data_IF_947684619939
#
_entry.id   IF_947684619939
#
_cell.length_a   1.000
_cell.length_b   1.000
_cell.length_c   1.000
_cell.angle_alpha   90.00
_cell.angle_beta   90.00
_cell.angle_gamma   90.00
#
_symmetry.space_group_name_H-M   'P 1'
#
loop_
_entity.id
_entity.type
_entity.pdbx_description
1 polymer ?
#
# COMPACT_ATOMS: atom_id res chain seq x y z
N UNK A 1 25.02 -31.42 -45.33
CA UNK A 1 25.94 -31.90 -44.22
C UNK A 1 25.31 -31.11 -43.20
N UNK A 2 24.15 -31.70 -42.26
CA UNK A 2 24.59 -32.59 -40.76
C UNK A 2 25.64 -32.16 -40.47
N UNK A 3 25.35 -30.77 -39.27
CA UNK A 3 25.21 -31.15 -37.50
C UNK A 3 26.18 -30.17 -36.57
N UNK A 4 26.51 -29.86 -35.54
CA UNK A 4 25.61 -30.57 -34.22
C UNK A 4 25.11 -29.70 -33.71
N UNK A 5 24.43 -29.44 -32.61
CA UNK A 5 23.91 -29.30 -31.57
C UNK A 5 25.31 -29.17 -30.45
N UNK A 6 25.08 -28.50 -29.52
CA UNK A 6 25.39 -29.14 -27.78
C UNK A 6 23.94 -27.95 -27.42
N UNK A 7 23.47 -29.31 -26.62
CA UNK A 7 22.28 -29.23 -25.59
C UNK A 7 23.08 -29.64 -24.57
N UNK A 8 23.20 -28.95 -23.22
CA UNK A 8 23.34 -29.60 -21.75
C UNK A 8 22.37 -29.57 -20.93
N UNK A 9 21.37 -30.50 -20.93
CA UNK A 9 20.33 -31.20 -20.36
C UNK A 9 20.96 -31.33 -18.95
N UNK A 10 20.21 -30.79 -17.99
CA UNK A 10 20.92 -30.67 -16.18
C UNK A 10 22.43 -30.90 -16.53
N UNK A 11 22.05 -29.86 -15.04
CA UNK A 11 23.35 -29.45 -14.38
C UNK A 11 23.90 -27.50 -14.06
N UNK A 12 22.98 -27.31 -12.66
CA UNK A 12 23.97 -26.27 -12.34
C UNK A 12 24.22 -25.02 -13.05
N UNK A 13 23.94 -23.27 -13.35
CA UNK A 13 23.84 -22.38 -13.25
C UNK A 13 24.94 -22.01 -12.33
N UNK A 14 26.86 -22.03 -12.94
CA UNK A 14 27.57 -21.07 -11.98
C UNK A 14 27.26 -19.97 -11.52
N UNK A 15 26.94 -19.91 -10.21
CA UNK A 15 27.38 -18.67 -9.13
C UNK A 15 28.25 -17.83 -9.81
N UNK A 16 28.25 -16.67 -9.88
CA UNK A 16 28.81 -15.54 -9.90
C UNK A 16 28.26 -14.49 -9.61
N UNK A 17 28.87 -13.56 -8.87
CA UNK A 17 28.78 -12.37 -8.02
C UNK A 17 27.85 -11.96 -6.93
N UNK A 18 28.39 -11.90 -5.73
CA UNK A 18 27.49 -11.60 -4.39
C UNK A 18 27.19 -9.95 -4.79
N UNK A 19 25.82 -10.00 -5.39
CA UNK A 19 24.78 -9.25 -5.28
C UNK A 19 23.85 -8.79 -6.00
N UNK A 20 22.93 -9.64 -6.53
CA UNK A 20 21.95 -10.23 -7.30
C UNK A 20 20.54 -9.98 -6.05
N UNK A 21 19.86 -9.04 -6.09
CA UNK A 21 18.77 -8.58 -5.31
C UNK A 21 18.02 -9.91 -6.06
N UNK A 22 17.21 -11.60 -5.17
CA UNK A 22 16.60 -11.72 -5.25
C UNK A 22 15.23 -11.44 -6.17
N UNK A 23 15.22 -11.53 -7.24
CA UNK A 23 14.21 -11.39 -8.52
C UNK A 23 13.20 -11.95 -7.73
N UNK A 24 12.34 -11.72 -7.08
CA UNK A 24 11.23 -12.92 -6.76
C UNK A 24 9.92 -12.46 -8.11
N UNK A 25 9.44 -13.74 -8.72
CA UNK A 25 8.55 -13.83 -9.83
C UNK A 25 7.37 -12.70 -9.69
N UNK A 26 6.52 -12.24 -10.34
CA UNK A 26 6.00 -10.80 -9.79
C UNK A 26 4.42 -11.34 -9.28
N UNK A 27 3.93 -12.65 -9.41
CA UNK A 27 2.86 -13.32 -9.52
C UNK A 27 2.99 -14.22 -7.83
N UNK A 28 4.20 -14.72 -7.42
CA UNK A 28 4.61 -15.37 -6.45
C UNK A 28 4.97 -13.83 -5.25
N UNK A 29 5.25 -12.51 -5.94
CA UNK A 29 5.73 -11.45 -5.20
C UNK A 29 3.89 -11.22 -4.93
N UNK A 30 2.70 -11.00 -5.40
CA UNK A 30 1.74 -10.55 -5.10
C UNK A 30 1.30 -11.73 -4.07
N UNK A 31 0.93 -12.94 -3.79
CA UNK A 31 0.86 -14.09 -3.67
C UNK A 31 1.40 -13.57 -1.89
N UNK A 32 2.63 -13.70 -2.19
CA UNK A 32 3.60 -13.47 -0.77
C UNK A 32 2.93 -12.26 0.26
N UNK A 33 2.79 -10.86 -0.76
CA UNK A 33 2.27 -9.36 0.06
C UNK A 33 0.69 -9.89 0.54
N UNK A 34 -0.14 -10.62 -0.13
CA UNK A 34 -1.52 -10.75 -0.42
C UNK A 34 -1.68 -11.99 0.93
N UNK A 35 -0.62 -12.43 1.25
CA UNK A 35 -0.64 -13.51 2.80
C UNK A 35 -0.15 -13.04 3.55
N UNK A 36 1.19 -12.20 3.57
CA UNK A 36 1.05 -11.64 4.92
C UNK A 36 0.17 -10.35 5.28
N UNK A 37 -0.53 -9.25 4.42
CA UNK A 37 -1.20 -8.17 4.59
C UNK A 37 -3.00 -9.18 5.40
N UNK A 38 -3.05 -10.37 4.79
CA UNK A 38 -3.74 -11.26 5.43
C UNK A 38 -3.83 -11.85 6.77
N UNK A 39 -2.56 -12.13 7.54
CA UNK A 39 -1.85 -12.44 8.78
C UNK A 39 -1.84 -11.60 9.75
N UNK A 40 -0.99 -10.47 8.96
CA UNK A 40 -0.76 -8.71 9.59
C UNK A 40 -2.73 -8.70 9.86
N UNK A 41 -3.60 -8.44 9.87
CA UNK A 41 -4.78 -8.12 9.77
C UNK A 41 -5.65 -9.08 10.52
N UNK A 42 -4.98 -10.26 10.62
CA UNK A 42 -5.88 -11.78 11.85
C UNK A 42 -5.26 -10.90 12.99
N UNK A 43 -4.08 -10.96 12.84
CA UNK A 43 -3.64 -10.74 14.32
C UNK A 43 -3.51 -9.62 15.30
N UNK A 44 -3.75 -8.84 14.22
CA UNK A 44 -4.66 -7.02 14.97
C UNK A 44 -5.99 -7.36 15.16
N UNK A 45 -6.84 -8.59 14.94
CA UNK A 45 -8.56 -8.70 15.15
C UNK A 45 -8.09 -9.48 16.72
N UNK A 46 -7.27 -10.44 16.35
CA UNK A 46 -6.44 -11.14 17.74
C UNK A 46 -6.07 -10.42 18.94
N UNK A 47 -5.34 -9.32 18.62
CA UNK A 47 -4.83 -8.47 19.87
C UNK A 47 -6.01 -7.42 20.67
N UNK A 48 -6.82 -6.86 19.42
CA UNK A 48 -8.00 -6.20 19.90
C UNK A 48 -9.06 -7.26 20.94
N UNK A 49 -9.08 -8.46 20.30
CA UNK A 49 -10.12 -9.29 21.57
C UNK A 49 -9.22 -9.56 22.68
N UNK A 50 -7.70 -9.74 22.32
CA UNK A 50 -7.32 -10.32 23.84
C UNK A 50 -7.26 -9.29 24.81
N UNK A 51 -7.41 -8.05 24.21
CA UNK A 51 -7.20 -6.59 25.01
C UNK A 51 -5.63 -6.66 25.24
N UNK A 52 -4.95 -6.71 24.34
CA UNK A 52 -3.40 -6.85 24.81
C UNK A 52 -3.11 -5.22 24.36
N UNK A 53 -2.61 -4.67 25.58
CA UNK A 53 -2.55 -2.95 26.00
C UNK A 53 -1.53 -2.08 25.24
N UNK A 54 -0.43 -3.07 24.51
CA UNK A 54 0.57 -2.73 23.81
C UNK A 54 0.98 -3.02 22.54
N UNK A 55 0.46 -2.37 21.41
CA UNK A 55 0.15 -1.62 19.99
C UNK A 55 1.69 -2.37 19.54
N UNK A 56 1.37 -3.93 19.24
CA UNK A 56 1.88 -4.90 18.22
C UNK A 56 2.83 -3.84 17.11
N UNK A 57 4.12 -3.57 16.89
CA UNK A 57 4.76 -3.60 15.62
C UNK A 57 4.70 -4.30 14.66
N UNK A 58 3.97 -3.72 13.59
CA UNK A 58 3.97 -4.40 12.47
C UNK A 58 5.31 -4.93 11.35
N UNK A 59 6.05 -4.32 11.60
CA UNK A 59 7.77 -4.34 11.81
C UNK A 59 8.61 -5.74 12.44
N UNK A 60 8.35 -5.33 13.63
CA UNK A 60 9.16 -6.20 14.30
C UNK A 60 8.52 -7.37 15.47
N UNK A 61 8.66 -8.49 14.65
CA UNK A 61 8.32 -9.51 15.43
C UNK A 61 8.66 -10.61 16.30
N UNK A 62 10.09 -9.93 16.35
CA UNK A 62 10.64 -10.30 17.96
C UNK A 62 9.71 -9.69 18.69
N UNK A 63 9.70 -8.39 18.78
CA UNK A 63 9.06 -7.38 19.83
C UNK A 63 7.88 -8.08 19.96
N UNK A 64 7.35 -8.22 19.39
CA UNK A 64 6.03 -8.66 19.23
C UNK A 64 5.66 -9.80 19.65
N UNK A 65 6.71 -10.93 19.31
CA UNK A 65 6.45 -12.33 20.48
C UNK A 65 6.98 -12.13 21.62
N UNK A 66 7.59 -11.08 22.06
CA UNK A 66 7.81 -10.43 23.63
C UNK A 66 6.27 -10.39 24.50
N UNK A 67 6.21 -9.08 23.75
CA UNK A 67 4.68 -8.65 24.10
C UNK A 67 3.59 -9.88 24.44
N UNK A 68 3.71 -10.79 23.60
CA UNK A 68 2.56 -11.80 23.39
C UNK A 68 2.98 -12.91 24.97
N UNK A 69 4.26 -13.17 24.77
CA UNK A 69 4.88 -13.96 25.48
C UNK A 69 4.47 -12.93 27.40
N UNK A 70 5.04 -12.02 27.03
CA UNK A 70 4.35 -11.04 28.37
C UNK A 70 3.13 -10.76 29.43
N UNK A 71 1.93 -11.06 27.97
CA UNK A 71 1.30 -10.76 28.16
C UNK A 71 0.31 -12.06 28.92
N UNK A 72 1.00 -13.11 28.54
CA UNK A 72 0.69 -14.81 29.31
C UNK A 72 1.49 -15.19 30.63
N UNK A 73 2.73 -14.53 30.61
CA UNK A 73 3.74 -14.77 31.29
C UNK A 73 2.61 -15.12 32.86
N UNK A 74 3.04 -15.95 33.74
CA UNK A 74 2.23 -17.12 34.64
C UNK A 74 0.87 -17.11 34.23
N UNK A 75 0.11 -17.63 33.73
CA UNK A 75 -0.38 -18.64 32.91
C UNK A 75 0.00 -19.76 31.87
N UNK A 76 -0.04 -20.79 32.42
CA UNK A 76 0.44 -22.04 31.84
C UNK A 76 0.10 -22.59 30.80
N UNK A 77 -1.23 -22.44 31.02
CA UNK A 77 -2.19 -23.12 30.01
C UNK A 77 -2.29 -22.05 28.43
N UNK A 78 -2.19 -20.62 28.80
CA UNK A 78 -1.84 -19.91 27.70
C UNK A 78 -1.23 -19.62 26.92
N UNK A 79 0.25 -20.22 28.06
CA UNK A 79 1.77 -20.27 26.79
C UNK A 79 1.04 -21.82 26.04
N UNK A 80 0.64 -22.47 26.72
CA UNK A 80 1.04 -23.74 26.05
C UNK A 80 -0.29 -23.64 24.78
N UNK A 81 -1.36 -23.20 24.79
CA UNK A 81 -1.74 -22.82 23.37
C UNK A 81 -0.87 -21.95 22.54
N UNK A 82 -0.29 -20.47 22.75
CA UNK A 82 0.55 -19.91 21.71
C UNK A 82 1.87 -20.94 21.39
N UNK A 83 2.51 -21.42 22.18
CA UNK A 83 3.75 -22.34 21.86
C UNK A 83 2.70 -23.40 20.60
N UNK A 84 1.89 -24.03 21.33
CA UNK A 84 1.23 -25.01 20.18
C UNK A 84 0.55 -24.66 19.04
N UNK A 85 0.25 -23.43 18.80
CA UNK A 85 0.20 -22.47 17.38
C UNK A 85 1.50 -22.32 17.00
N UNK A 86 2.33 -21.91 17.25
CA UNK A 86 3.95 -21.61 16.75
C UNK A 86 4.00 -22.48 15.98
N UNK A 87 4.34 -23.92 17.25
CA UNK A 87 4.73 -25.55 16.03
C UNK A 87 4.16 -25.59 14.77
N UNK A 88 3.01 -25.25 14.62
CA UNK A 88 2.00 -25.74 13.53
C UNK A 88 2.83 -24.99 12.38
N UNK A 89 3.34 -25.92 11.39
CA UNK A 89 3.43 -25.67 9.89
C UNK A 89 1.73 -25.24 9.52
N UNK A 90 1.79 -24.89 8.16
CA UNK A 90 0.33 -24.84 7.44
C UNK A 90 -0.72 -25.56 7.79
N UNK A 91 -1.75 -25.39 7.90
CA UNK A 91 -2.40 -26.06 8.49
C UNK A 91 -3.89 -25.58 8.21
N UNK A 92 -4.89 -26.99 7.65
CA UNK A 92 -5.85 -26.14 7.00
C UNK A 92 -7.06 -26.19 8.31
N UNK A 93 -7.20 -26.50 9.25
CA UNK A 93 -8.19 -26.35 10.47
C UNK A 93 -7.94 -24.78 11.05
N UNK A 94 -6.82 -24.47 11.30
CA UNK A 94 -6.27 -23.28 12.05
C UNK A 94 -6.49 -22.20 10.26
N UNK A 95 -6.33 -22.68 9.22
CA UNK A 95 -6.87 -21.19 8.27
C UNK A 95 -8.51 -21.40 8.23
N UNK A 96 -9.09 -22.68 8.61
CA UNK A 96 -10.19 -22.01 8.50
C UNK A 96 -11.23 -21.39 9.51
N UNK A 97 -10.60 -21.89 10.84
CA UNK A 97 -10.67 -20.95 11.65
C UNK A 97 -10.29 -19.45 11.56
N UNK A 98 -9.14 -19.04 11.43
CA UNK A 98 -8.31 -17.60 10.30
C UNK A 98 -9.70 -17.11 9.74
N UNK A 99 -10.29 -17.90 8.75
CA UNK A 99 -11.11 -17.13 7.56
C UNK A 99 -13.04 -17.08 8.34
N UNK A 100 -13.10 -17.34 9.59
CA UNK A 100 -14.38 -17.53 10.58
C UNK A 100 -14.01 -16.42 11.87
N UNK A 101 -12.75 -15.98 11.39
CA UNK A 101 -12.34 -15.34 12.80
C UNK A 101 -13.47 -14.17 13.04
N UNK A 102 -13.80 -13.25 12.39
CA UNK A 102 -14.87 -12.11 12.82
C UNK A 102 -15.82 -12.54 13.22
N UNK A 103 -16.51 -14.09 13.10
CA UNK A 103 -17.97 -14.43 13.48
C UNK A 103 -17.00 -14.99 14.85
N UNK A 104 -16.15 -15.50 15.03
CA UNK A 104 -15.87 -16.06 16.46
C UNK A 104 -15.67 -14.69 17.23
N UNK A 105 -14.79 -13.63 16.94
CA UNK A 105 -15.23 -12.31 17.88
C UNK A 105 -16.59 -12.05 18.18
N UNK A 106 -17.39 -11.92 17.10
CA UNK A 106 -18.43 -11.00 16.69
C UNK A 106 -19.53 -11.65 18.06
N UNK A 107 -19.38 -13.26 18.54
CA UNK A 107 -20.50 -14.29 18.74
C UNK A 107 -20.52 -13.55 20.60
N UNK A 108 -19.78 -13.03 21.01
CA UNK A 108 -19.00 -12.95 22.23
C UNK A 108 -20.19 -11.89 23.34
N UNK A 109 -20.43 -12.63 24.20
CA UNK A 109 -21.48 -12.16 25.50
C UNK A 109 -20.14 -11.76 26.48
N UNK A 110 -19.84 -10.86 27.24
CA UNK A 110 -18.68 -9.89 27.89
C UNK A 110 -18.19 -10.29 28.39
N UNK A 111 -17.67 -12.11 28.51
CA UNK A 111 -16.68 -12.63 29.80
C UNK A 111 -16.49 -13.60 28.25
N UNK A 112 -14.65 -13.84 28.22
CA UNK A 112 -13.55 -14.45 27.56
C UNK A 112 -13.82 -15.76 28.18
N UNK A 113 -14.38 -16.87 27.57
CA UNK A 113 -14.18 -18.53 28.10
C UNK A 113 -12.77 -18.71 27.50
N UNK A 114 -12.71 -19.93 28.62
CA UNK A 114 -11.55 -20.71 28.46
C UNK A 114 -11.30 -20.98 26.99
N UNK A 115 -12.50 -21.51 26.45
CA UNK A 115 -11.95 -22.40 25.17
C UNK A 115 -11.91 -21.14 24.22
N UNK A 116 -12.18 -19.70 24.34
CA UNK A 116 -12.01 -18.68 23.16
C UNK A 116 -10.58 -18.21 23.60
N UNK A 117 -10.04 -18.03 24.44
CA UNK A 117 -8.68 -17.87 24.87
C UNK A 117 -7.70 -18.97 24.06
N UNK A 118 -8.09 -20.30 24.66
CA UNK A 118 -7.28 -20.91 23.85
C UNK A 118 -6.92 -20.84 22.16
N UNK A 119 -8.43 -21.03 22.04
CA UNK A 119 -8.41 -20.74 20.23
C UNK A 119 -7.72 -19.38 19.76
N UNK A 120 -7.56 -18.23 20.41
CA UNK A 120 -7.17 -16.96 20.20
C UNK A 120 -5.89 -17.07 20.46
N UNK A 121 -5.31 -17.52 21.54
CA UNK A 121 -3.64 -17.78 21.91
C UNK A 121 -3.07 -18.48 20.59
N UNK A 122 -3.81 -20.16 19.91
CA UNK A 122 -2.98 -21.09 19.20
C UNK A 122 -3.15 -20.41 18.12
N UNK A 123 -4.54 -19.54 17.41
CA UNK A 123 -4.41 -18.76 16.50
C UNK A 123 -3.10 -17.91 15.95
N UNK A 124 -3.00 -16.88 17.44
CA UNK A 124 -1.59 -16.29 17.30
C UNK A 124 -0.71 -16.55 17.28
N UNK A 125 -0.17 -17.59 17.92
CA UNK A 125 0.93 -18.23 18.02
C UNK A 125 0.94 -19.01 16.57
N UNK A 126 0.12 -19.79 16.20
CA UNK A 126 0.23 -19.86 13.91
C UNK A 126 0.46 -18.33 13.38
N UNK A 127 -0.37 -17.44 13.25
CA UNK A 127 -0.24 -16.44 13.18
C UNK A 127 1.61 -15.84 12.74
N UNK A 128 2.11 -15.95 14.12
CA UNK A 128 3.47 -15.31 14.14
C UNK A 128 4.44 -16.73 13.67
N UNK A 129 4.13 -17.53 13.43
CA UNK A 129 4.91 -19.14 12.64
C UNK A 129 4.85 -18.89 11.47
N UNK A 130 3.72 -18.38 10.57
CA UNK A 130 3.04 -18.59 9.57
C UNK A 130 4.29 -17.01 8.89
N UNK A 131 3.97 -16.00 9.57
CA UNK A 131 4.43 -14.38 9.12
C UNK A 131 6.03 -14.81 8.89
N UNK A 132 7.09 -15.66 10.32
CA UNK A 132 8.49 -15.89 10.57
C UNK A 132 8.57 -16.62 9.04
N UNK A 133 8.20 -17.69 8.85
CA UNK A 133 8.24 -18.82 7.84
C UNK A 133 8.27 -18.35 6.04
N UNK A 134 7.53 -17.19 5.80
CA UNK A 134 7.36 -16.34 5.16
C UNK A 134 8.54 -14.85 4.74
N UNK A 135 9.92 -15.51 5.65
CA UNK A 135 11.07 -14.84 5.99
C UNK A 135 10.70 -13.23 6.53
N UNK A 136 9.78 -13.05 7.23
CA UNK A 136 9.37 -11.73 8.26
C UNK A 136 9.23 -10.72 7.63
N UNK A 137 9.02 -9.41 8.05
CA UNK A 137 9.27 -7.98 7.47
C UNK A 137 10.03 -8.23 6.26
N UNK A 138 11.43 -8.51 6.55
CA UNK A 138 12.62 -8.58 5.41
C UNK A 138 11.66 -8.93 3.83
N UNK A 139 10.98 -10.08 4.26
CA UNK A 139 11.15 -10.24 2.71
C UNK A 139 9.42 -9.83 2.36
N UNK A 140 8.83 -9.55 3.25
CA UNK A 140 7.80 -8.70 2.87
C UNK A 140 8.02 -6.96 2.25
N UNK A 141 9.23 -6.56 2.75
CA UNK A 141 9.89 -5.52 2.35
C UNK A 141 10.75 -5.51 0.68
N UNK A 142 11.40 -6.72 0.58
CA UNK A 142 11.87 -7.17 -0.30
C UNK A 142 10.79 -7.15 -1.79
N UNK A 143 9.70 -8.25 -1.21
CA UNK A 143 8.46 -8.31 -1.94
C UNK A 143 7.79 -7.15 -2.23
N UNK A 144 7.78 -6.53 -1.31
CA UNK A 144 6.70 -5.12 -1.54
C UNK A 144 7.52 -4.48 -2.57
N UNK A 145 8.97 -3.83 -2.42
CA UNK A 145 10.27 -3.60 -2.99
C UNK A 145 9.94 -4.18 -4.82
N UNK A 146 10.28 -5.13 -4.81
CA UNK A 146 9.82 -6.12 -6.49
C UNK A 146 8.66 -6.15 -6.89
N UNK A 147 7.63 -5.40 -5.92
CA UNK A 147 6.28 -5.51 -6.02
C UNK A 147 6.23 -4.12 -6.52
N UNK A 148 7.15 -3.10 -6.18
CA UNK A 148 7.50 -1.51 -7.28
C UNK A 148 8.56 -1.66 -8.35
N UNK A 149 9.51 -2.76 -8.55
CA UNK A 149 10.06 -2.58 -9.06
C UNK A 149 9.88 -2.58 -10.63
N UNK A 150 10.23 -1.68 -11.89
CA UNK A 150 10.16 -1.19 -13.14
C UNK A 150 9.47 -1.97 -14.09
N UNK A 151 8.74 -3.16 -14.04
CA UNK A 151 7.98 -3.57 -15.24
C UNK A 151 6.72 -3.04 -15.30
N UNK A 152 6.28 -1.89 -14.30
CA UNK A 152 4.91 -1.69 -13.77
C UNK A 152 4.59 -0.32 -14.80
N UNK A 153 5.35 0.62 -14.98
CA UNK A 153 4.37 2.01 -15.36
C UNK A 153 5.28 2.49 -16.41
N UNK A 154 6.63 2.13 -16.15
CA UNK A 154 7.63 3.09 -16.72
C UNK A 154 7.44 4.59 -16.53
N UNK A 155 8.16 5.83 -16.90
CA UNK A 155 7.67 7.51 -16.57
C UNK A 155 6.69 7.71 -17.27
N UNK A 156 5.99 7.36 -16.13
CA UNK A 156 4.42 8.24 -16.36
C UNK A 156 4.51 9.62 -16.29
N UNK A 157 5.19 10.29 -15.82
CA UNK A 157 5.35 11.71 -15.91
C UNK A 157 5.67 11.94 -17.43
N UNK A 158 5.82 11.34 -18.46
CA UNK A 158 5.65 12.45 -19.65
C UNK A 158 4.23 12.01 -20.15
N UNK A 159 2.99 11.60 -19.94
CA UNK A 159 1.77 11.61 -20.28
C UNK A 159 1.95 12.72 -19.44
N UNK A 160 2.24 13.40 -18.19
CA UNK A 160 1.82 14.38 -17.22
C UNK A 160 2.25 15.50 -18.14
N UNK A 161 3.19 15.37 -18.56
CA UNK A 161 3.66 16.69 -19.43
C UNK A 161 2.83 17.03 -20.03
N UNK A 162 2.46 16.15 -21.39
CA UNK A 162 1.58 16.08 -22.87
C UNK A 162 0.24 16.88 -22.16
N UNK A 163 -0.12 16.75 -20.66
CA UNK A 163 -1.28 17.37 -20.48
C UNK A 163 -0.94 18.43 -19.72
N UNK A 164 -0.14 18.91 -18.70
CA UNK A 164 0.24 20.46 -18.86
C UNK A 164 0.86 21.55 -19.19
N UNK A 165 1.44 20.83 -20.24
CA UNK A 165 2.55 21.56 -20.95
C UNK A 165 2.26 22.93 -21.33
N UNK A 166 0.71 23.48 -21.91
CA UNK A 166 -0.21 24.30 -22.52
C UNK A 166 -0.45 25.13 -21.05
N UNK A 167 -0.80 24.60 -20.32
CA UNK A 167 -0.79 25.11 -19.03
C UNK A 167 0.27 25.74 -17.99
N UNK A 168 1.65 25.66 -18.09
CA UNK A 168 2.69 25.97 -17.50
C UNK A 168 3.78 26.53 -18.29
N UNK A 169 4.09 26.77 -19.23
CA UNK A 169 5.34 26.65 -20.64
C UNK A 169 5.72 28.31 -20.55
N UNK A 170 4.22 29.13 -20.21
CA UNK A 170 4.61 30.34 -19.95
C UNK A 170 4.36 30.72 -18.68
N UNK A 171 4.58 30.48 -17.76
CA UNK A 171 4.36 30.42 -16.59
C UNK A 171 5.70 30.44 -15.71
N UNK A 172 6.29 31.58 -15.60
CA UNK A 172 7.75 31.27 -14.30
C UNK A 172 7.33 31.13 -12.92
N UNK A 173 8.34 30.16 -12.28
CA UNK A 173 8.29 29.61 -10.86
C UNK A 173 7.41 28.72 -10.30
N UNK A 174 6.98 27.92 -11.70
CA UNK A 174 5.92 27.07 -10.89
C UNK A 174 6.81 25.73 -10.38
N UNK A 175 5.81 25.57 -9.20
CA UNK A 175 6.61 24.43 -8.20
C UNK A 175 5.57 23.28 -8.41
N UNK A 176 6.25 21.82 -8.59
CA UNK A 176 6.09 20.52 -7.94
C UNK A 176 6.60 19.87 -7.02
N UNK A 177 5.81 19.12 -6.31
CA UNK A 177 5.86 17.91 -5.87
C UNK A 177 5.71 16.93 -6.33
N UNK A 178 6.99 15.80 -6.48
CA UNK A 178 6.78 14.55 -6.61
C UNK A 178 6.80 13.44 -5.20
N UNK A 179 5.21 12.69 -5.07
CA UNK A 179 5.57 11.65 -3.95
C UNK A 179 5.41 10.70 -4.85
N UNK A 180 6.47 9.73 -3.86
CA UNK A 180 7.09 8.43 -4.29
C UNK A 180 8.17 8.25 -5.28
N UNK A 181 8.90 9.49 -5.54
CA UNK A 181 9.66 9.53 -6.55
C UNK A 181 11.16 8.59 -6.43
N UNK A 182 11.39 7.67 -7.48
CA UNK A 182 11.91 6.71 -7.32
C UNK A 182 13.68 7.25 -8.13
N UNK A 183 13.62 8.61 -8.44
CA UNK A 183 14.42 8.51 -9.80
C UNK A 183 14.94 10.49 -9.91
N UNK A 184 15.97 11.11 -10.05
CA UNK A 184 16.11 12.69 -9.69
C UNK A 184 15.89 12.59 -11.46
N UNK A 185 15.89 11.65 -12.28
CA UNK A 185 15.56 11.63 -13.75
C UNK A 185 14.73 11.73 -14.21
N UNK A 186 13.15 11.24 -13.80
CA UNK A 186 12.38 11.05 -14.59
C UNK A 186 11.88 12.29 -15.30
N UNK A 187 10.84 12.11 -15.82
CA UNK A 187 10.21 12.96 -16.88
C UNK A 187 9.98 14.70 -16.18
N UNK A 188 8.90 14.69 -15.73
CA UNK A 188 8.82 15.81 -14.99
C UNK A 188 9.92 16.58 -13.70
N UNK A 189 10.74 15.91 -13.63
CA UNK A 189 11.92 16.94 -13.37
C UNK A 189 13.14 17.34 -14.54
N UNK A 190 12.70 16.74 -15.88
CA UNK A 190 13.50 16.99 -17.02
C UNK A 190 12.79 17.89 -18.08
N UNK A 191 11.81 17.89 -17.68
CA UNK A 191 10.38 18.76 -19.03
C UNK A 191 10.78 20.33 -18.85
N UNK A 192 11.40 20.76 -18.02
CA UNK A 192 11.97 22.58 -18.34
C UNK A 192 10.47 23.31 -17.97
N UNK A 193 9.25 22.79 -17.70
CA UNK A 193 8.53 23.08 -16.48
C UNK A 193 8.22 23.77 -15.36
N UNK A 194 9.22 23.42 -14.66
CA UNK A 194 9.03 23.65 -13.51
C UNK A 194 10.36 24.39 -13.16
N UNK A 195 10.26 25.76 -11.80
CA UNK A 195 11.25 26.14 -11.81
C UNK A 195 12.42 25.27 -10.72
N UNK A 196 11.29 23.90 -9.99
CA UNK A 196 11.59 23.06 -8.91
C UNK A 196 10.53 22.08 -9.03
N UNK A 197 11.09 21.01 -8.70
CA UNK A 197 10.54 19.63 -8.58
C UNK A 197 11.34 19.29 -6.95
N UNK A 198 10.51 18.82 -6.00
CA UNK A 198 10.23 18.47 -4.63
C UNK A 198 10.10 16.68 -4.80
N UNK A 199 11.12 16.26 -4.41
CA UNK A 199 11.05 14.76 -5.00
C UNK A 199 11.42 13.88 -3.60
N UNK A 200 10.05 13.36 -3.28
CA UNK A 200 9.95 12.56 -1.78
C UNK A 200 9.65 11.03 -1.90
N UNK A 201 10.06 10.52 -1.44
CA UNK A 201 10.10 8.92 -0.89
C UNK A 201 10.03 8.30 0.34
N UNK A 202 9.73 7.10 0.74
CA UNK A 202 9.81 6.47 2.05
C UNK A 202 11.39 6.00 2.29
N UNK A 203 11.71 5.93 0.97
CA UNK A 203 13.52 5.10 0.72
C UNK A 203 14.05 6.57 0.31
N UNK A 204 15.63 6.52 0.51
CA UNK A 204 16.37 7.19 0.59
C UNK A 204 17.03 6.53 -1.06
N UNK A 205 17.13 7.74 -2.13
CA UNK A 205 17.47 7.32 -3.29
C UNK A 205 18.28 8.49 -3.87
N UNK A 206 19.32 8.72 -4.55
CA UNK A 206 20.24 9.79 -5.40
C UNK A 206 19.17 10.90 -5.77
N UNK A 207 19.43 11.80 -5.18
CA UNK A 207 18.76 13.39 -5.66
C UNK A 207 17.35 13.12 -4.83
N UNK A 208 16.74 12.50 -4.33
CA UNK A 208 15.36 12.36 -3.93
C UNK A 208 15.27 12.05 -1.89
N UNK A 209 14.49 12.91 -1.51
CA UNK A 209 14.80 13.32 0.07
C UNK A 209 13.59 11.95 0.46
N UNK A 210 14.12 11.28 1.50
CA UNK A 210 13.35 10.62 1.94
C UNK A 210 13.14 11.04 3.17
N UNK A 211 10.94 11.16 3.36
CA UNK A 211 10.50 11.58 3.92
C UNK A 211 8.84 11.04 3.41
N UNK A 212 8.09 10.82 5.09
CA UNK A 212 6.81 10.53 4.79
C UNK A 212 6.11 11.86 4.34
N UNK A 213 5.10 11.57 3.57
CA UNK A 213 4.34 12.93 2.67
C UNK A 213 3.30 13.23 3.81
N UNK A 214 2.65 11.95 4.52
CA UNK A 214 1.61 12.24 5.55
C UNK A 214 2.38 12.72 7.21
N UNK A 215 3.75 12.64 6.74
CA UNK A 215 4.25 13.30 8.31
C UNK A 215 5.02 14.71 7.74
N UNK A 216 5.11 15.20 6.70
CA UNK A 216 5.28 16.35 6.21
C UNK A 216 4.62 17.49 7.01
N UNK A 217 5.30 18.51 7.76
CA UNK A 217 4.64 19.86 8.25
C UNK A 217 3.88 20.27 7.14
N UNK A 218 2.81 20.61 7.44
CA UNK A 218 1.17 21.72 6.59
C UNK A 218 2.17 22.80 6.30
N UNK A 219 2.05 23.47 5.21
CA UNK A 219 2.48 24.68 4.39
C UNK A 219 1.96 25.53 5.42
N UNK A 220 3.38 26.72 5.56
CA UNK A 220 2.69 27.65 6.82
C UNK A 220 2.28 29.13 5.93
N UNK A 221 2.96 28.96 4.34
CA UNK A 221 2.42 30.17 3.64
C UNK A 221 2.37 29.55 2.28
N UNK A 222 1.94 30.22 1.64
CA UNK A 222 1.92 30.01 -0.22
C UNK A 222 2.85 29.78 -0.52
N UNK A 223 4.21 30.23 -0.25
CA UNK A 223 5.53 29.23 -0.72
C UNK A 223 5.89 28.10 -0.44
N UNK A 224 5.29 27.39 0.49
CA UNK A 224 5.24 25.92 1.04
C UNK A 224 4.36 24.87 -0.22
N UNK A 225 3.57 25.87 -0.80
CA UNK A 225 2.97 25.49 -1.66
C UNK A 225 2.97 24.81 -2.78
N UNK A 226 2.59 23.88 -3.87
CA UNK A 226 2.91 23.49 -5.01
C UNK A 226 1.92 24.01 -6.16
N UNK A 227 2.39 24.04 -7.12
CA UNK A 227 1.79 24.47 -8.54
C UNK A 227 1.13 22.96 -8.95
N UNK A 228 1.75 21.97 -9.08
CA UNK A 228 1.59 20.47 -8.74
C UNK A 228 2.34 19.71 -8.20
N UNK A 229 1.24 18.54 -8.28
CA UNK A 229 1.68 17.36 -7.05
C UNK A 229 1.61 16.28 -8.04
N UNK A 230 2.23 15.20 -8.10
CA UNK A 230 2.52 14.18 -8.90
C UNK A 230 2.66 13.36 -7.89
N UNK A 231 1.52 12.47 -7.55
CA UNK A 231 1.29 11.44 -6.86
C UNK A 231 1.24 10.28 -7.68
N UNK A 232 2.16 9.39 -8.26
CA UNK A 232 1.90 8.27 -9.47
C UNK A 232 2.27 6.96 -8.25
N UNK A 233 1.31 5.89 -8.26
CA UNK A 233 1.47 4.60 -8.11
C UNK A 233 2.16 4.45 -6.49
N UNK A 234 1.63 5.79 -5.58
CA UNK A 234 1.53 5.72 -4.68
C UNK A 234 0.42 5.41 -3.54
N UNK A 235 -1.00 6.62 -4.11
CA UNK A 235 -2.21 5.59 -3.30
C UNK A 235 -2.33 4.54 -3.23
N UNK A 236 -2.37 3.43 -4.21
CA UNK A 236 -2.60 1.63 -4.16
C UNK A 236 -1.45 1.30 -2.94
N UNK A 237 -0.68 1.67 -2.51
CA UNK A 237 0.13 0.94 -1.57
C UNK A 237 -0.28 1.68 0.08
N UNK A 238 -0.68 3.00 -0.01
CA UNK A 238 -1.47 3.03 1.42
C UNK A 238 -2.12 1.92 2.13
N UNK A 239 -2.31 1.82 3.11
CA UNK A 239 -2.95 0.31 3.82
C UNK A 239 -4.63 0.39 3.96
N UNK A 240 -4.77 1.38 4.08
CA UNK A 240 -6.41 1.69 4.60
C UNK A 240 -7.00 2.41 3.55
N UNK A 241 -8.12 2.36 3.57
CA UNK A 241 -8.79 3.28 2.33
C UNK A 241 -9.37 4.93 3.21
N UNK A 242 -9.05 4.91 4.47
CA UNK A 242 -9.22 6.17 5.34
C UNK A 242 -8.30 6.91 5.10
N UNK A 243 -7.16 6.14 5.39
CA UNK A 243 -5.40 6.93 4.96
C UNK A 243 -5.24 7.07 3.80
N UNK A 244 -5.69 6.93 2.57
CA UNK A 244 -5.90 6.83 0.97
C UNK A 244 -6.90 8.43 1.37
N UNK A 245 -8.07 8.47 2.06
CA UNK A 245 -8.47 9.82 2.01
C UNK A 245 -8.35 11.28 2.57
N UNK A 246 -7.62 10.07 3.71
CA UNK A 246 -6.29 11.41 4.23
C UNK A 246 -5.42 12.19 3.76
N UNK A 247 -4.86 11.30 2.92
CA UNK A 247 -3.88 11.57 1.76
C UNK A 247 -4.18 12.32 0.60
N UNK A 248 -5.52 12.00 0.00
CA UNK A 248 -5.90 12.85 -1.16
C UNK A 248 -6.29 14.75 -0.08
N UNK A 249 -6.80 14.59 1.01
CA UNK A 249 -6.99 15.72 1.61
C UNK A 249 -5.95 16.60 1.95
N UNK A 250 -4.86 15.85 1.96
CA UNK A 250 -3.89 15.83 2.39
C UNK A 250 -2.86 17.02 1.37
N UNK A 251 -2.95 16.18 0.45
CA UNK A 251 -2.02 16.66 -1.16
C UNK A 251 -3.10 17.99 -1.10
N UNK A 252 -4.56 18.46 -0.99
CA UNK A 252 -5.63 19.65 -1.05
C UNK A 252 -5.09 20.44 -0.47
N UNK A 253 -4.37 20.29 0.62
CA UNK A 253 -4.03 21.47 1.60
C UNK A 253 -2.32 22.08 1.39
N UNK A 254 -1.68 20.85 0.57
CA UNK A 254 -0.03 21.31 -0.35
C UNK A 254 -0.46 22.15 -1.60
N UNK A 255 -1.89 22.19 -2.09
CA UNK A 255 -1.56 23.14 -3.08
C UNK A 255 -1.72 24.63 -3.44
N UNK A 256 -1.43 25.13 -4.64
CA UNK A 256 -1.75 26.24 -5.12
C UNK A 256 -3.16 26.31 -5.34
N UNK A 257 -4.01 27.54 -5.23
CA UNK A 257 -5.13 28.01 -5.84
C UNK A 257 -4.74 27.52 -6.95
N UNK A 258 -5.90 26.85 -7.90
CA UNK A 258 -5.83 26.44 -9.12
C UNK A 258 -4.93 25.17 -9.57
N UNK A 259 -4.24 24.67 -8.45
CA UNK A 259 -2.81 23.79 -9.14
C UNK A 259 -3.74 22.28 -8.80
N UNK A 260 -2.23 21.44 -9.37
CA UNK A 260 -2.83 20.28 -10.37
C UNK A 260 -2.66 18.86 -9.21
N UNK A 261 -3.39 17.96 -9.41
CA UNK A 261 -2.86 16.48 -9.14
C UNK A 261 -3.19 15.94 -10.08
N UNK A 262 -1.88 15.08 -10.23
CA UNK A 262 -2.06 14.07 -11.14
C UNK A 262 -1.85 12.67 -10.33
N UNK A 263 -2.67 11.64 -10.48
CA UNK A 263 -2.67 10.39 -9.91
C UNK A 263 -2.36 8.98 -10.98
N UNK A 264 -2.16 8.13 -10.28
CA UNK A 264 -1.90 6.90 -10.97
C UNK A 264 -2.29 6.08 -10.30
N UNK A 265 -3.00 5.14 -10.85
CA UNK A 265 -3.29 4.20 -9.90
C UNK A 265 -2.99 2.68 -11.07
N UNK A 266 -2.80 1.54 -10.72
CA UNK A 266 -2.87 -0.06 -11.31
C UNK A 266 -4.23 0.23 -11.70
N UNK A 267 -4.66 -0.45 -12.82
CA UNK A 267 -5.69 -0.41 -13.74
C UNK A 267 -7.00 -0.58 -12.87
N UNK A 268 -6.55 -2.31 -12.21
CA UNK A 268 -7.31 -3.33 -10.90
C UNK A 268 -8.20 -2.26 -10.54
N UNK A 269 -7.45 -0.94 -9.57
CA UNK A 269 -8.15 -0.24 -8.44
C UNK A 269 -9.57 0.78 -9.05
N UNK A 270 -10.09 0.60 -10.51
CA UNK A 270 -10.90 1.41 -10.81
C UNK A 270 -11.67 0.48 -11.83
N UNK A 271 -11.11 -0.82 -12.35
CA UNK A 271 -11.91 -2.12 -13.11
C UNK A 271 -12.16 -3.24 -12.44
N UNK A 272 -11.38 -3.58 -11.21
CA UNK A 272 -11.27 -4.46 -10.92
C UNK A 272 -11.31 -5.07 -9.18
N UNK A 273 -11.92 -3.77 -8.30
CA UNK A 273 -12.52 -3.27 -6.64
C UNK A 273 -13.37 -3.45 -6.63
N UNK A 274 -13.84 -4.48 -5.64
CA UNK A 274 -15.60 -4.00 -4.51
C UNK A 274 -15.89 -2.71 -4.10
N UNK A 275 -15.03 -2.03 -4.07
CA UNK A 275 -14.59 -0.64 -3.46
C UNK A 275 -14.46 0.85 -4.21
N UNK A 276 -14.31 0.72 -5.53
CA UNK A 276 -13.91 1.52 -6.44
C UNK A 276 -14.15 1.53 -7.71
N UNK A 277 -14.52 2.32 -8.59
CA UNK A 277 -14.49 2.66 -9.93
C UNK A 277 -14.41 3.37 -10.29
N UNK A 278 -14.31 4.03 -11.58
CA UNK A 278 -14.00 5.51 -12.30
C UNK A 278 -15.08 6.45 -11.27
N UNK A 279 -16.26 6.49 -11.66
CA UNK A 279 -17.46 7.22 -11.25
C UNK A 279 -16.71 8.12 -9.78
N UNK A 280 -16.92 6.42 -9.01
CA UNK A 280 -16.71 6.99 -7.41
C UNK A 280 -15.61 7.56 -7.36
N UNK A 281 -15.06 7.40 -7.73
CA UNK A 281 -13.02 7.90 -7.55
C UNK A 281 -13.48 9.49 -7.97
N UNK A 282 -14.04 9.75 -9.22
CA UNK A 282 -14.33 11.18 -9.96
C UNK A 282 -15.41 11.88 -8.57
N UNK A 283 -16.45 11.21 -7.98
CA UNK A 283 -17.10 12.12 -7.32
C UNK A 283 -16.57 12.10 -6.13
N UNK A 284 -16.33 11.19 -5.23
CA UNK A 284 -15.42 11.44 -3.98
C UNK A 284 -14.03 12.66 -4.28
N UNK A 285 -13.75 12.38 -4.97
CA UNK A 285 -12.19 13.62 -5.57
C UNK A 285 -13.29 14.63 -5.30
N UNK A 286 -14.06 14.81 -6.36
CA UNK A 286 -14.79 15.91 -6.41
C UNK A 286 -15.24 16.82 -5.39
N UNK A 287 -15.74 15.77 -4.57
CA UNK A 287 -16.23 16.17 -2.92
C UNK A 287 -15.70 17.32 -2.07
N UNK A 288 -14.01 16.70 -2.59
CA UNK A 288 -13.04 17.73 -1.85
C UNK A 288 -12.51 19.29 -2.66
N UNK A 289 -13.29 19.53 -3.65
CA UNK A 289 -12.61 20.40 -4.78
C UNK A 289 -12.01 20.09 -5.79
N UNK A 290 -11.91 18.56 -6.22
CA UNK A 290 -11.09 18.17 -7.33
C UNK A 290 -12.02 17.68 -8.67
N UNK A 291 -11.50 18.38 -9.41
CA UNK A 291 -12.47 18.32 -10.71
C UNK A 291 -11.20 17.90 -11.85
N UNK A 292 -12.05 16.40 -12.57
CA UNK A 292 -11.05 15.87 -13.31
C UNK A 292 -10.84 16.59 -14.73
N UNK A 293 -9.37 17.23 -15.28
CA UNK A 293 -9.66 17.58 -16.28
C UNK A 293 -9.05 16.26 -17.36
N UNK A 294 -8.10 15.31 -17.09
CA UNK A 294 -8.03 14.32 -18.24
C UNK A 294 -7.95 12.93 -17.55
N UNK A 295 -8.40 11.91 -18.00
CA UNK A 295 -7.89 10.59 -17.65
C UNK A 295 -7.84 9.59 -18.70
N UNK A 296 -7.22 8.69 -18.67
CA UNK A 296 -6.42 7.79 -19.73
C UNK A 296 -6.41 6.27 -19.18
N UNK A 297 -6.78 5.44 -19.45
CA UNK A 297 -6.75 4.24 -19.14
C UNK A 297 -5.43 3.50 -20.07
N UNK A 298 -4.67 2.65 -19.74
CA UNK A 298 -3.64 1.59 -20.76
C UNK A 298 -4.05 0.08 -19.57
N UNK A 299 -3.54 -0.71 -20.77
CA UNK A 299 -3.36 -2.28 -20.02
C UNK A 299 -3.25 -2.47 -18.45
N UNK A 300 -2.27 -1.45 -17.89
CA UNK A 300 -1.90 -1.82 -16.56
C UNK A 300 -2.33 -0.75 -15.51
N UNK A 301 -2.42 0.73 -15.89
CA UNK A 301 -2.53 2.01 -15.28
C UNK A 301 -3.90 2.63 -15.83
N UNK A 302 -4.32 3.48 -14.68
CA UNK A 302 -4.88 4.04 -14.78
C UNK A 302 -4.75 5.56 -14.35
N UNK A 303 -4.69 6.56 -15.50
CA UNK A 303 -4.37 8.17 -15.51
C UNK A 303 -5.06 9.26 -14.93
N UNK A 304 -5.06 9.83 -14.28
CA UNK A 304 -5.95 11.18 -13.53
C UNK A 304 -5.03 12.23 -13.95
N UNK A 305 -5.64 13.45 -14.15
CA UNK A 305 -5.11 14.80 -13.95
C UNK A 305 -6.51 15.40 -13.31
N UNK A 306 -6.43 15.76 -11.91
CA UNK A 306 -7.29 16.72 -10.94
C UNK A 306 -6.89 18.40 -11.03
N UNK A 307 -7.53 18.87 -11.24
CA UNK A 307 -7.51 20.86 -10.56
C UNK A 307 -8.17 21.13 -9.36
N UNK A 308 -7.49 21.69 -8.71
CA UNK A 308 -8.42 21.98 -7.51
C UNK A 308 -9.53 23.68 -7.71
N UNK A 309 -10.01 23.38 -7.93
CA UNK A 309 -11.80 24.46 -8.31
C UNK A 309 -11.50 25.52 -6.83
N UNK A 310 -11.64 26.44 -6.45
CA UNK A 310 -12.35 27.32 -5.71
C UNK A 310 -14.13 27.37 -5.47
N UNK A 311 -14.54 26.18 -5.25
CA UNK A 311 -15.84 25.69 -4.48
C UNK A 311 -16.26 25.76 -3.18
N UNK A 312 -16.72 26.41 -3.06
CA UNK A 312 -17.32 25.70 -1.42
C UNK A 312 -17.59 24.07 -1.16
N UNK A 313 -17.02 23.84 -0.07
CA UNK A 313 -17.25 22.35 0.38
C UNK A 313 -18.67 21.82 0.28
N UNK A 314 -18.56 20.85 -0.45
CA UNK A 314 -19.82 19.87 -0.56
C UNK A 314 -19.92 19.17 0.73
N UNK A 315 -21.25 18.81 1.35
CA UNK A 315 -21.31 17.92 2.61
C UNK A 315 -20.77 16.60 1.84
N UNK A 316 -20.00 15.94 2.09
CA UNK A 316 -19.10 14.41 2.01
C UNK A 316 -19.64 13.20 2.62
N UNK A 317 -20.32 12.85 1.60
CA UNK A 317 -21.59 11.47 1.82
C UNK A 317 -20.13 10.23 2.00
N UNK A 318 -19.30 10.55 1.82
CA UNK A 318 -18.34 9.64 1.41
C UNK A 318 -17.64 8.47 2.92
N UNK A 319 -18.20 9.10 3.89
CA UNK A 319 -17.82 8.42 5.23
C UNK A 319 -17.87 6.85 5.54
N UNK A 320 -18.53 5.77 4.65
CA UNK A 320 -18.33 4.83 4.20
C UNK A 320 -18.05 3.98 3.20
N UNK A 321 -17.43 2.97 3.33
CA UNK A 321 -17.08 1.93 2.19
C UNK A 321 -18.29 1.57 1.16
N UNK A 322 -18.64 2.19 0.37
CA UNK A 322 -19.99 1.62 -0.98
C UNK A 322 -19.19 0.86 -1.24
N UNK A 323 -20.05 -1.01 -1.17
CA UNK A 323 -19.59 -1.85 -2.30
C UNK A 323 -20.19 -1.30 -4.03
N UNK A 324 -19.30 -0.85 -4.48
CA UNK A 324 -20.14 -0.56 -5.88
C UNK A 324 -20.26 -2.07 -7.11
N UNK A 325 -19.26 -3.05 -6.56
CA UNK A 325 -19.06 -4.19 -7.55
C UNK A 325 -19.38 -5.59 -6.33
N UNK A 326 -19.90 -6.38 -7.31
CA UNK A 326 -19.86 -7.60 -6.15
C UNK A 326 -19.55 -8.78 -7.74
N UNK A 327 -18.42 -9.62 -7.15
CA UNK A 327 -18.19 -11.10 -7.66
C UNK A 327 -16.82 -11.65 -7.18
N UNK A 328 -16.50 -12.47 -7.29
CA UNK A 328 -15.50 -13.10 -7.17
C UNK A 328 -14.00 -12.86 -7.78
N UNK A 329 -13.04 -12.96 -6.97
CA UNK A 329 -11.87 -12.23 -7.72
C UNK A 329 -11.57 -10.84 -7.61
N UNK A 330 -12.60 -9.87 -6.99
CA UNK A 330 -12.26 -8.74 -6.99
C UNK A 330 -11.67 -7.85 -5.78
N UNK A 331 -10.93 -7.21 -5.76
CA UNK A 331 -9.47 -6.79 -5.21
C UNK A 331 -10.63 -5.87 -4.00
N UNK A 332 -10.00 -5.17 -3.09
CA UNK A 332 -10.85 -4.36 -1.99
C UNK A 332 -10.28 -2.93 -2.11
N UNK A 333 -9.49 -2.57 -3.16
CA UNK A 333 -9.18 -1.24 -3.27
C UNK A 333 -10.67 -0.33 -2.98
N UNK A 334 -10.19 0.86 -2.41
CA UNK A 334 -11.02 1.87 -2.18
C UNK A 334 -10.53 2.78 -1.29
N UNK A 335 -11.60 4.44 -1.38
CA UNK A 335 -11.06 5.22 -0.44
C UNK A 335 -12.30 5.75 -0.03
N UNK A 336 -12.37 6.89 1.60
CA UNK A 336 -13.51 7.18 2.24
C UNK A 336 -12.60 8.27 2.55
N UNK A 337 -13.88 9.07 2.63
CA UNK A 337 -13.21 10.87 3.38
C UNK A 337 -13.82 10.70 4.72
#
# INVERSE_FOLDING_TARGET
>A
MHSRKSKSITGKRKQVGSNVTRVIKPQKTRRIIRRFHHLINKRQSICKFLCLKENLDDSNEEKNDKIIRLSIKGNVRLGKYYEDGKSQSFNDAMESQLLRLHSLIKNESKSKDTSDLAVMYTLLGYIMNQINKLGGLETYQIASQNGQLKERGGDTSKLLEKWIRSSFENRPGVMALEIGSLSSGNRISRCALFRKVVRIDLEEHEGVIKQDFMERPLPRNENDKFDLISCSLVLNFVKNHRDRGAMCHRMVKFLKPQGYIFIVLPQACVTHSRYCDKTLLQNLLGSIGLIMLNSHQSNKLYYCLYQLQVVPPQPSSFSKRIKVNDGPGLNNFGITL
#
